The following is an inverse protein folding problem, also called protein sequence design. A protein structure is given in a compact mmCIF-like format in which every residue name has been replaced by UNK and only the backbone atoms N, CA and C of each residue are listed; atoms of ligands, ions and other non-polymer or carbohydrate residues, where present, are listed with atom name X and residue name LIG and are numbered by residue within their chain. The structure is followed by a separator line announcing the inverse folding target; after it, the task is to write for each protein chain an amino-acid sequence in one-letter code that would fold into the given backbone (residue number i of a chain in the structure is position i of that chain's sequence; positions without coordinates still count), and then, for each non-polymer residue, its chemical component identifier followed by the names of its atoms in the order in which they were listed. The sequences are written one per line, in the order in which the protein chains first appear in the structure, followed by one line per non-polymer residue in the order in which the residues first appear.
data_IF_376124366091
#
_entry.id   IF_376124366091
#
_cell.length_a   1.000
_cell.length_b   1.000
_cell.length_c   1.000
_cell.angle_alpha   90.00
_cell.angle_beta   90.00
_cell.angle_gamma   90.00
#
_symmetry.space_group_name_H-M   'P 1'
#
loop_
_entity.id
_entity.type
_entity.pdbx_description
1 polymer ?
#
# COMPACT_ATOMS: atom_id res chain seq x y z
N UNK A 1 29.08 -7.59 19.02
CA UNK A 1 27.29 -7.60 18.46
C UNK A 1 27.20 -6.36 17.99
N UNK A 2 27.67 -5.44 18.37
CA UNK A 2 27.59 -3.80 17.08
C UNK A 2 27.44 -4.21 15.48
N UNK A 3 28.44 -4.62 15.40
CA UNK A 3 29.17 -4.85 13.85
C UNK A 3 27.83 -5.60 12.76
N UNK A 4 27.00 -6.44 13.41
CA UNK A 4 25.75 -7.17 13.19
C UNK A 4 24.42 -6.27 13.11
N UNK A 5 24.29 -5.69 13.91
CA UNK A 5 23.37 -4.55 13.93
C UNK A 5 23.51 -3.62 13.15
N UNK A 6 24.80 -3.08 12.38
CA UNK A 6 24.71 -2.01 12.18
C UNK A 6 24.59 -2.29 10.55
N UNK A 7 24.82 -3.21 10.56
CA UNK A 7 25.05 -3.84 8.83
C UNK A 7 23.84 -4.74 8.18
N UNK A 8 22.77 -5.00 9.04
CA UNK A 8 21.32 -4.97 9.15
C UNK A 8 20.89 -3.72 9.11
N UNK A 9 20.75 -2.71 9.90
CA UNK A 9 20.35 -1.61 9.80
C UNK A 9 20.67 -0.70 8.38
N UNK A 10 21.95 -1.09 7.89
CA UNK A 10 22.30 -0.70 6.41
C UNK A 10 21.62 -1.24 5.90
N UNK A 11 21.62 -2.08 5.15
CA UNK A 11 20.41 -3.31 4.55
C UNK A 11 19.31 -2.63 4.53
N UNK A 12 18.84 -2.75 5.62
CA UNK A 12 17.32 -1.88 5.65
C UNK A 12 17.43 -0.42 5.26
N UNK A 13 18.06 0.27 5.50
CA UNK A 13 18.50 1.84 5.06
C UNK A 13 18.21 1.51 3.35
N UNK A 14 19.30 0.96 2.94
CA UNK A 14 19.80 0.58 1.25
C UNK A 14 18.35 0.27 0.19
N UNK A 15 17.80 -0.99 1.14
CA UNK A 15 16.19 -1.43 0.49
C UNK A 15 15.55 -0.45 0.16
N UNK A 16 15.19 0.42 1.43
CA UNK A 16 14.16 1.30 1.60
C UNK A 16 14.60 2.36 0.57
N UNK A 17 15.68 2.78 0.33
CA UNK A 17 16.00 3.79 -0.48
C UNK A 17 15.82 3.47 -1.92
N UNK A 18 15.79 2.47 -2.03
CA UNK A 18 16.22 1.57 -3.78
C UNK A 18 14.54 1.56 -3.86
N UNK A 19 13.77 0.94 -2.70
CA UNK A 19 12.33 1.03 -2.88
C UNK A 19 11.74 2.42 -2.93
N UNK A 20 12.07 2.93 -2.47
CA UNK A 20 11.38 4.35 -2.55
C UNK A 20 12.03 4.73 -4.16
N UNK A 21 12.98 4.96 -4.48
CA UNK A 21 13.48 5.44 -6.02
C UNK A 21 12.43 4.72 -7.10
N UNK A 22 12.59 3.62 -6.91
CA UNK A 22 11.85 3.10 -7.56
C UNK A 22 10.14 3.57 -7.77
N UNK A 23 9.80 3.34 -6.72
CA UNK A 23 8.02 4.49 -6.36
C UNK A 23 8.00 5.43 -7.46
N UNK A 24 9.08 6.15 -6.93
CA UNK A 24 9.05 7.79 -7.74
C UNK A 24 9.18 7.65 -9.07
N UNK A 25 10.03 6.85 -9.42
CA UNK A 25 10.56 6.86 -11.02
C UNK A 25 9.37 6.64 -11.83
N UNK A 26 8.17 5.53 -11.31
CA UNK A 26 7.14 5.03 -11.50
C UNK A 26 6.54 6.21 -11.82
N UNK A 27 6.10 7.02 -10.76
CA UNK A 27 5.01 7.70 -10.29
C UNK A 27 5.29 9.21 -11.23
N UNK A 28 6.80 9.31 -11.74
CA UNK A 28 7.51 10.76 -13.06
C UNK A 28 7.32 9.81 -13.88
N UNK A 29 7.26 8.71 -14.44
CA UNK A 29 7.17 8.34 -15.80
C UNK A 29 5.58 8.68 -16.37
N UNK A 30 4.49 8.03 -15.13
CA UNK A 30 3.60 8.41 -15.28
C UNK A 30 2.42 9.39 -15.03
N UNK A 31 3.23 10.56 -14.40
CA UNK A 31 2.73 11.57 -14.02
C UNK A 31 1.36 11.23 -12.88
N UNK A 32 1.72 10.56 -12.27
CA UNK A 32 1.21 10.56 -10.76
C UNK A 32 1.42 11.14 -9.58
N UNK A 33 0.17 11.10 -8.72
CA UNK A 33 0.59 11.40 -7.42
C UNK A 33 1.17 10.00 -6.06
N UNK A 34 1.04 10.02 -5.32
CA UNK A 34 1.59 8.57 -4.01
C UNK A 34 0.63 8.94 -3.14
N UNK A 35 0.18 7.58 -3.32
CA UNK A 35 -1.21 7.49 -1.76
C UNK A 35 -0.71 6.45 -0.94
N UNK A 36 -0.29 6.97 0.58
CA UNK A 36 0.11 6.21 1.62
C UNK A 36 -0.97 6.28 2.81
N UNK A 37 -0.79 4.56 3.41
CA UNK A 37 -1.69 4.50 4.64
C UNK A 37 -1.26 5.30 5.50
N UNK A 38 -2.33 5.78 6.62
CA UNK A 38 -1.48 6.49 7.85
C UNK A 38 -1.65 5.09 9.03
N UNK A 39 -0.19 4.71 9.08
CA UNK A 39 0.01 3.46 9.90
C UNK A 39 0.38 4.00 11.16
N UNK A 40 -0.06 5.53 11.68
CA UNK A 40 0.44 6.32 12.95
C UNK A 40 -0.19 5.45 13.99
N UNK A 41 0.70 4.64 14.94
CA UNK A 41 0.04 4.45 16.59
C UNK A 41 -0.18 2.48 15.89
N UNK A 42 0.09 2.16 14.99
CA UNK A 42 0.02 0.91 14.63
C UNK A 42 0.38 -0.12 15.93
N UNK A 43 1.76 0.64 16.28
CA UNK A 43 2.48 -0.61 17.43
C UNK A 43 2.34 -0.06 18.62
N UNK A 44 1.46 1.15 18.85
CA UNK A 44 0.82 1.64 20.36
C UNK A 44 -0.89 0.41 20.21
N UNK A 45 -1.31 0.20 19.10
CA UNK A 45 -3.24 -0.23 19.60
C UNK A 45 -3.27 -1.86 19.36
N UNK A 46 -2.03 -2.19 19.54
CA UNK A 46 -2.47 -4.02 19.13
C UNK A 46 -1.63 -4.57 19.96
N UNK A 47 -2.07 -5.57 20.83
CA UNK A 47 -1.71 -6.66 21.70
C UNK A 47 -1.60 -8.01 20.75
N UNK A 48 -0.70 -7.66 19.78
CA UNK A 48 -0.54 -9.19 19.27
C UNK A 48 0.48 -10.15 19.94
N UNK A 49 0.63 -11.55 19.88
CA UNK A 49 1.22 -12.50 20.31
C UNK A 49 2.96 -12.44 20.05
N UNK A 50 3.77 -12.90 20.90
CA UNK A 50 5.09 -12.74 20.58
C UNK A 50 5.62 -12.40 19.32
N UNK A 51 5.43 -13.24 18.42
CA UNK A 51 5.71 -13.99 17.09
C UNK A 51 5.35 -12.34 16.37
N UNK A 52 4.23 -11.74 16.11
CA UNK A 52 4.04 -11.10 15.38
C UNK A 52 3.98 -9.59 15.94
N UNK A 53 4.32 -9.40 17.27
CA UNK A 53 5.30 -8.38 17.19
C UNK A 53 6.41 -7.93 17.06
N UNK A 54 7.59 -9.25 17.31
CA UNK A 54 8.67 -9.09 16.27
C UNK A 54 8.51 -9.16 14.93
N UNK A 55 7.40 -9.39 13.95
CA UNK A 55 7.29 -8.94 12.86
C UNK A 55 7.33 -7.67 12.40
N UNK A 56 6.09 -6.75 13.36
CA UNK A 56 6.04 -5.38 13.24
C UNK A 56 7.01 -4.52 13.63
N UNK A 57 7.79 -5.20 14.58
CA UNK A 57 9.20 -4.25 15.36
C UNK A 57 10.02 -4.11 14.05
N UNK A 58 10.22 -5.46 13.10
CA UNK A 58 11.25 -5.25 12.09
C UNK A 58 10.75 -4.99 10.92
N UNK A 59 9.47 -4.24 10.86
CA UNK A 59 8.84 -4.00 9.77
C UNK A 59 9.12 -2.38 9.79
N UNK A 60 10.22 -2.14 9.08
CA UNK A 60 10.44 -0.38 9.09
C UNK A 60 9.13 0.62 7.80
N UNK A 61 8.42 0.41 7.85
CA UNK A 61 7.33 1.07 7.17
C UNK A 61 7.50 2.38 7.62
N UNK A 62 7.71 3.41 8.72
CA UNK A 62 8.04 4.69 8.82
C UNK A 62 9.25 5.19 7.75
N UNK A 63 10.57 4.33 8.04
CA UNK A 63 11.62 4.63 7.52
C UNK A 63 11.35 4.93 6.01
N UNK A 64 10.60 3.60 5.29
CA UNK A 64 9.98 3.70 3.54
C UNK A 64 9.02 4.76 3.50
N UNK A 65 7.98 5.18 4.13
CA UNK A 65 7.15 6.53 4.60
C UNK A 65 7.86 7.67 4.44
N UNK A 66 8.94 7.84 5.27
CA UNK A 66 9.76 9.13 4.95
C UNK A 66 10.48 9.33 3.73
N UNK A 67 11.59 8.11 3.40
CA UNK A 67 11.81 8.00 2.01
C UNK A 67 11.33 8.80 0.98
N UNK A 68 9.96 7.83 1.08
CA UNK A 68 9.36 8.48 -0.08
C UNK A 68 8.69 10.02 -0.12
N UNK A 69 7.99 10.12 1.00
CA UNK A 69 7.78 11.56 1.01
C UNK A 69 9.08 12.43 0.98
N UNK A 70 10.35 12.58 1.57
CA UNK A 70 10.66 13.45 1.27
C UNK A 70 11.40 13.57 -0.41
N UNK A 71 11.98 12.42 -0.48
CA UNK A 71 11.98 12.28 -1.86
C UNK A 71 10.34 12.88 -2.99
N UNK A 72 9.46 12.32 -2.78
CA UNK A 72 8.21 12.97 -3.43
C UNK A 72 8.09 14.49 -3.08
N UNK A 73 8.63 15.07 -2.01
CA UNK A 73 8.55 16.72 -2.27
C UNK A 73 9.46 17.18 -2.55
N UNK A 74 11.16 16.77 -2.85
CA UNK A 74 12.36 17.19 -3.43
C UNK A 74 11.92 17.28 -5.18
N UNK A 75 10.89 16.36 -5.35
CA UNK A 75 10.67 16.00 -7.04
C UNK A 75 9.07 16.78 -7.34
N UNK A 76 8.53 17.51 -6.27
CA UNK A 76 7.25 18.20 -6.63
C UNK A 76 6.41 17.23 -6.53
N UNK A 77 6.72 15.66 -6.77
CA UNK A 77 5.44 14.51 -6.69
C UNK A 77 4.26 15.18 -5.71
N UNK A 78 3.07 14.85 -5.37
CA UNK A 78 2.01 15.07 -3.91
C UNK A 78 1.69 13.89 -3.65
N UNK A 79 2.19 13.99 -2.36
CA UNK A 79 2.10 12.77 -1.32
C UNK A 79 0.97 12.91 -0.33
N UNK A 80 0.15 11.95 -0.34
CA UNK A 80 -1.34 12.16 0.45
C UNK A 80 -1.39 10.61 1.14
N UNK A 81 -1.90 10.89 2.44
CA UNK A 81 -2.15 9.92 3.54
C UNK A 81 -3.99 9.57 3.42
N UNK A 82 -4.15 8.29 3.31
CA UNK A 82 -5.37 7.88 3.71
C UNK A 82 -5.63 6.87 4.97
N UNK A 83 -6.85 7.06 5.28
CA UNK A 83 -6.68 5.94 6.68
C UNK A 83 -7.01 4.48 6.72
N UNK A 84 -6.31 3.67 7.19
CA UNK A 84 -5.50 1.90 6.85
C UNK A 84 -7.17 1.64 7.20
N UNK A 85 -8.01 2.19 7.83
CA UNK A 85 -9.75 1.48 8.34
C UNK A 85 -10.69 0.92 7.71
N UNK A 86 -10.17 -0.71 7.04
CA UNK A 86 -11.82 -1.17 5.86
C UNK A 86 -10.57 -1.08 4.67
N UNK A 87 -9.86 -0.51 4.13
CA UNK A 87 -8.53 -0.76 3.04
C UNK A 87 -8.61 -1.76 2.91
N UNK A 88 -8.46 -2.95 3.71
CA UNK A 88 -8.13 -4.07 3.13
C UNK A 88 -9.28 -5.52 3.38
N UNK A 89 -10.52 -4.94 3.83
CA UNK A 89 -11.72 -5.56 4.59
C UNK A 89 -13.01 -5.49 3.72
N UNK A 90 -13.01 -4.49 3.34
CA UNK A 90 -14.58 -3.96 2.42
C UNK A 90 -14.16 -4.30 0.76
N UNK A 91 -15.51 -5.10 0.37
CA UNK A 91 -15.43 -5.07 -1.25
C UNK A 91 -15.36 -3.56 -1.79
N UNK A 92 -14.36 -3.44 -2.55
CA UNK A 92 -14.88 -2.34 -3.44
C UNK A 92 -15.62 -2.09 -4.28
N UNK A 93 -16.05 -3.00 -4.78
CA UNK A 93 -17.79 -2.94 -5.51
C UNK A 93 -18.74 -2.61 -4.48
N UNK A 94 -19.21 -3.69 -3.93
CA UNK A 94 -20.63 -3.38 -2.99
C UNK A 94 -20.16 -3.00 -1.69
N UNK A 95 -19.26 -2.87 -1.17
CA UNK A 95 -19.28 -2.25 0.28
C UNK A 95 -18.82 -3.11 1.70
N UNK A 96 -19.56 -4.57 0.91
CA UNK A 96 -19.81 -5.36 2.11
C UNK A 96 -18.41 -6.12 2.61
N UNK A 97 -18.54 -6.83 3.81
CA UNK A 97 -17.61 -7.29 4.14
C UNK A 97 -16.71 -8.20 3.30
N UNK A 98 -15.44 -8.75 3.06
CA UNK A 98 -14.41 -9.81 2.79
C UNK A 98 -13.81 -10.90 3.41
N UNK A 99 -14.34 -12.23 2.91
CA UNK A 99 -13.50 -13.24 3.52
C UNK A 99 -12.30 -14.03 3.61
N UNK A 100 -11.26 -14.24 4.18
CA UNK A 100 -10.64 -14.84 3.59
C UNK A 100 -10.66 -15.90 2.62
N UNK A 101 -9.91 -16.31 1.38
CA UNK A 101 -10.05 -16.99 0.75
C UNK A 101 -8.55 -17.97 0.36
N UNK A 102 -8.06 -18.40 1.88
CA UNK A 102 -6.42 -18.80 1.50
C UNK A 102 -5.52 -18.06 1.80
N UNK A 103 -4.11 -18.21 1.61
CA UNK A 103 -3.18 -17.14 1.76
C UNK A 103 -3.37 -15.85 0.46
N UNK A 104 -3.76 -14.82 1.70
CA UNK A 104 -3.34 -13.22 1.06
C UNK A 104 -4.72 -13.03 0.15
N UNK A 105 -5.50 -13.60 -0.81
CA UNK A 105 -6.73 -13.63 -0.90
C UNK A 105 -7.74 -13.43 0.02
N UNK A 106 -8.55 -12.55 -0.90
CA UNK A 106 -9.93 -12.45 -0.16
C UNK A 106 -11.14 -12.06 -1.66
N UNK A 107 -12.33 -13.05 -0.69
CA UNK A 107 -13.54 -13.22 -1.62
C UNK A 107 -14.60 -12.47 -1.00
N UNK A 108 -15.35 -11.84 -1.74
CA UNK A 108 -16.72 -11.13 -1.65
C UNK A 108 -18.03 -12.34 -1.58
N UNK A 109 -18.74 -12.59 -0.64
CA UNK A 109 -19.90 -13.37 -0.58
C UNK A 109 -21.09 -13.17 -1.30
N UNK A 110 -21.24 -11.72 -1.79
CA UNK A 110 -22.27 -10.86 -2.31
C UNK A 110 -21.95 -10.44 -3.74
N UNK A 111 -21.04 -10.46 -4.20
CA UNK A 111 -21.07 -10.05 -5.30
C UNK A 111 -19.73 -10.86 -6.24
N UNK A 112 -18.96 -11.68 -5.49
CA UNK A 112 -18.26 -12.62 -6.05
C UNK A 112 -16.68 -11.83 -6.49
N UNK A 113 -16.12 -10.75 -6.09
CA UNK A 113 -14.99 -10.18 -5.58
C UNK A 113 -14.07 -10.70 -5.49
N UNK A 114 -12.86 -11.65 -6.14
CA UNK A 114 -11.75 -11.75 -4.96
C UNK A 114 -10.59 -11.89 -6.19
N UNK A 115 -9.97 -11.07 -4.83
CA UNK A 115 -8.42 -10.99 -5.12
C UNK A 115 -7.51 -10.82 -4.08
N UNK A 116 -5.79 -10.44 -4.56
CA UNK A 116 -5.18 -10.37 -3.55
C UNK A 116 -5.26 -9.38 -2.43
N UNK A 117 -5.31 -9.18 -1.01
CA UNK A 117 -5.15 -8.53 -0.02
C UNK A 117 -5.13 -6.89 -0.78
N UNK A 118 -3.22 -6.90 -0.61
CA UNK A 118 -2.55 -5.76 -1.23
C UNK A 118 -3.51 -4.46 -2.28
N UNK A 119 -3.75 -5.77 -3.61
CA UNK A 119 -4.44 -5.03 -4.37
C UNK A 119 -5.73 -4.57 -3.93
N UNK A 120 -6.42 -5.27 -3.36
CA UNK A 120 -8.20 -4.42 -3.03
C UNK A 120 -7.56 -3.63 -1.91
N UNK A 121 -6.43 -3.53 -1.32
CA UNK A 121 -6.45 -1.92 -0.32
C UNK A 121 -6.20 -1.02 -1.12
N UNK A 122 -5.14 -1.01 -2.22
CA UNK A 122 -5.01 -0.11 -3.29
C UNK A 122 -5.91 0.35 -4.11
N UNK A 123 -7.10 -0.59 -4.35
CA UNK A 123 -8.10 0.24 -5.36
C UNK A 123 -9.35 0.66 -4.20
N UNK A 124 -9.46 0.13 -3.00
CA UNK A 124 -10.45 1.05 -2.14
C UNK A 124 -9.65 2.18 -1.32
N UNK A 125 -8.28 2.42 -1.22
CA UNK A 125 -7.57 3.97 -1.45
C UNK A 125 -7.97 4.77 -2.32
N UNK A 126 -8.21 4.48 -3.13
CA UNK A 126 -8.17 5.27 -4.42
C UNK A 126 -9.87 5.81 -4.95
N UNK A 127 -10.50 4.46 -4.04
CA UNK A 127 -12.18 4.85 -3.81
C UNK A 127 -12.61 6.08 -3.05
N UNK A 128 -11.47 5.67 -1.64
CA UNK A 128 -11.71 6.44 -0.76
C UNK A 128 -11.29 8.39 -0.80
N UNK A 129 -10.92 8.21 -2.36
CA UNK A 129 -10.28 9.87 -3.02
C UNK A 129 -11.37 10.10 -3.96
N UNK A 130 -12.25 9.34 -4.03
CA UNK A 130 -13.51 9.82 -5.12
C UNK A 130 -13.12 9.43 -6.35
N UNK A 131 -11.98 8.62 -6.31
CA UNK A 131 -11.74 7.71 -7.95
C UNK A 131 -12.97 6.89 -8.09
N UNK A 132 -13.40 7.42 -9.52
CA UNK A 132 -14.06 6.19 -10.16
C UNK A 132 -13.58 4.56 -10.09
N UNK A 133 -14.60 4.23 -9.50
CA UNK A 133 -13.54 2.27 -9.30
C UNK A 133 -13.46 1.54 -11.26
N UNK A 134 -12.29 1.49 -11.14
CA UNK A 134 -11.65 0.83 -12.35
C UNK A 134 -12.28 -0.71 -12.54
N UNK A 135 -13.50 -0.24 -12.88
CA UNK A 135 -14.06 -1.52 -13.50
C UNK A 135 -13.09 -2.98 -13.99
N UNK A 136 -12.37 -2.56 -15.39
CA UNK A 136 -12.05 -3.34 -15.79
C UNK A 136 -10.89 -4.04 -15.17
N UNK A 137 -9.94 -2.93 -14.33
CA UNK A 137 -8.55 -3.62 -13.75
C UNK A 137 -9.52 -4.48 -12.58
N UNK A 138 -10.94 -4.71 -12.23
CA UNK A 138 -11.17 -5.60 -10.96
C UNK A 138 -11.71 -7.40 -12.12
N UNK A 139 -11.63 -7.43 -13.36
CA UNK A 139 -12.19 -8.56 -14.22
C UNK A 139 -10.98 -8.92 -15.27
N UNK A 140 -10.23 -7.98 -15.18
CA UNK A 140 -9.00 -9.08 -15.84
C UNK A 140 -7.48 -8.75 -14.90
N UNK A 141 -7.12 -10.23 -15.03
CA UNK A 141 -6.17 -11.61 -14.12
C UNK A 141 -4.77 -10.66 -14.83
N UNK A 142 -4.90 -9.76 -16.12
CA UNK A 142 -3.67 -9.30 -16.71
C UNK A 142 -3.33 -7.74 -16.26
N UNK A 143 -2.60 -7.73 -15.39
CA UNK A 143 -1.68 -6.18 -15.04
C UNK A 143 -2.06 -5.51 -14.78
N UNK A 144 -3.35 -5.04 -13.83
CA UNK A 144 -3.87 -3.83 -14.94
C UNK A 144 -3.83 -2.26 -14.16
N UNK A 145 -2.84 -2.18 -13.46
CA UNK A 145 -3.02 -0.49 -12.73
C UNK A 145 -2.26 -0.08 -13.67
N UNK A 146 -1.51 -0.36 -14.73
CA UNK A 146 -0.85 1.02 -15.67
C UNK A 146 -1.66 1.36 -16.83
N UNK A 147 -2.82 0.46 -16.94
CA UNK A 147 -3.69 1.34 -18.24
C UNK A 147 -5.01 2.19 -17.85
N UNK A 148 -5.57 1.80 -16.27
CA UNK A 148 -6.55 2.76 -15.90
C UNK A 148 -6.04 3.72 -14.58
N UNK A 149 -5.15 3.63 -14.19
CA UNK A 149 -3.89 4.63 -13.44
C UNK A 149 -3.97 6.11 -14.57
N UNK A 150 -3.85 6.37 -15.42
CA UNK A 150 -3.94 7.49 -16.67
C UNK A 150 -5.41 8.06 -16.16
N UNK A 151 -6.50 7.46 -15.47
CA UNK A 151 -7.35 8.35 -15.41
C UNK A 151 -7.64 8.71 -13.46
N UNK A 152 -6.76 8.68 -13.16
CA UNK A 152 -7.21 8.64 -11.69
C UNK A 152 -5.58 9.93 -11.01
N UNK A 153 -5.33 11.06 -12.20
CA UNK A 153 -4.72 11.81 -12.17
C UNK A 153 -5.30 12.76 -10.98
N UNK A 154 -4.35 12.68 -9.66
CA UNK A 154 -4.26 13.44 -9.18
C UNK A 154 -3.18 14.91 -9.74
N UNK A 155 -4.13 15.44 -10.17
CA UNK A 155 -3.31 16.39 -10.44
C UNK A 155 -2.66 17.64 -9.32
#
# INVERSE_FOLDING_TARGET
MKKYSDREKNRTRDLCHKISKRILDIAKQHNLGILMENLKGIRKRIRYGRQMNRRLHNWNFRMLQFYIEYKARFNGLPVEYVNPRGTSSLCPICGGKLAPNGHRLLKCLRCGYGKDRDVTAGINMLRMRGAPLPLKAINEDSNPLLSEMERIVIK
#
